data_IF_441131128914
#
_entry.id   IF_441131128914
#
_cell.length_a   1.000
_cell.length_b   1.000
_cell.length_c   1.000
_cell.angle_alpha   90.00
_cell.angle_beta   90.00
_cell.angle_gamma   90.00
#
_symmetry.space_group_name_H-M   'P 1'
#
loop_
_entity.id
_entity.type
_entity.pdbx_description
1 polymer ?
#
# COMPACT_ATOMS: atom_id res chain seq x y z
N UNK A 1 -14.23 -3.03 14.05
CA UNK A 1 -14.26 -4.17 12.69
C UNK A 1 -12.82 -3.92 12.42
N UNK A 2 -12.61 -5.26 11.80
CA UNK A 2 -10.87 -5.51 11.01
C UNK A 2 -11.14 -4.63 9.70
N UNK A 3 -9.94 -4.06 9.89
CA UNK A 3 -10.01 -3.19 8.60
C UNK A 3 -9.87 -3.89 7.08
N UNK A 4 -9.76 -5.16 6.73
CA UNK A 4 -10.09 -5.91 5.28
C UNK A 4 -11.16 -5.72 4.77
N UNK A 5 -12.34 -5.03 5.96
CA UNK A 5 -13.77 -5.27 5.47
C UNK A 5 -14.17 -4.31 5.23
N UNK A 6 -13.54 -3.10 5.11
CA UNK A 6 -13.61 -1.78 4.85
C UNK A 6 -13.09 -1.22 3.97
N UNK A 7 -11.25 -1.91 3.82
CA UNK A 7 -10.62 -1.40 2.77
C UNK A 7 -10.22 -2.61 1.48
N UNK A 8 -9.51 -2.71 0.87
CA UNK A 8 -8.85 -3.04 -0.47
C UNK A 8 -7.75 -2.52 -0.42
N UNK A 9 -6.63 -3.47 -1.03
CA UNK A 9 -5.40 -3.07 -1.83
C UNK A 9 -5.48 -3.55 -3.17
N UNK A 10 -5.19 -2.46 -3.79
CA UNK A 10 -4.87 -2.64 -5.61
C UNK A 10 -3.80 -2.06 -5.88
N UNK A 11 -2.98 -3.01 -6.91
CA UNK A 11 -1.86 -2.92 -6.86
C UNK A 11 -1.48 -2.94 -8.30
N UNK A 12 -1.06 -1.36 -9.17
CA UNK A 12 -1.14 -1.47 -10.49
C UNK A 12 0.47 -1.54 -10.55
N UNK A 13 0.72 -2.74 -10.99
CA UNK A 13 2.27 -2.96 -12.13
C UNK A 13 2.39 -2.30 -13.24
N UNK A 14 3.53 -1.31 -13.41
CA UNK A 14 3.75 -0.66 -15.06
C UNK A 14 4.75 -1.81 -15.45
N UNK A 15 4.82 -2.50 -15.45
CA UNK A 15 5.72 -3.73 -16.39
C UNK A 15 5.17 -5.21 -15.67
N UNK A 16 5.64 -6.00 -16.68
CA UNK A 16 5.41 -7.38 -16.75
C UNK A 16 6.75 -8.50 -16.19
N UNK A 17 7.98 -7.48 -16.10
CA UNK A 17 9.32 -8.14 -15.39
C UNK A 17 8.20 -8.19 -13.43
N UNK A 18 9.20 -9.58 -13.32
CA UNK A 18 8.96 -9.79 -11.91
C UNK A 18 10.14 -8.77 -10.96
N UNK A 19 9.47 -8.07 -9.67
CA UNK A 19 9.99 -7.18 -9.22
C UNK A 19 11.07 -7.06 -8.54
N UNK A 20 12.04 -8.70 -9.10
CA UNK A 20 13.63 -8.83 -8.73
C UNK A 20 14.40 -8.35 -10.13
N UNK A 21 13.86 -8.13 -11.33
CA UNK A 21 14.09 -8.30 -12.13
C UNK A 21 13.84 -6.81 -12.94
N UNK A 22 12.79 -6.02 -12.13
CA UNK A 22 12.67 -5.00 -12.54
C UNK A 22 13.30 -4.25 -13.13
N UNK A 23 13.46 -3.02 -14.15
CA UNK A 23 14.31 -2.04 -14.40
C UNK A 23 14.01 -1.34 -13.06
N UNK A 24 15.15 -0.38 -12.64
CA UNK A 24 15.39 0.67 -11.50
C UNK A 24 14.85 1.66 -11.60
N UNK A 25 14.51 2.17 -12.59
CA UNK A 25 13.37 3.43 -12.78
C UNK A 25 12.19 3.04 -13.00
N UNK A 26 11.28 1.66 -12.69
CA UNK A 26 10.58 1.45 -12.74
C UNK A 26 9.57 1.64 -11.45
N UNK A 27 8.25 2.20 -11.34
CA UNK A 27 7.75 2.15 -10.40
C UNK A 27 6.31 1.78 -10.26
N UNK A 28 5.56 1.27 -9.65
CA UNK A 28 4.33 0.55 -9.40
C UNK A 28 3.53 1.31 -8.48
N UNK A 29 2.33 1.22 -8.54
CA UNK A 29 1.18 1.99 -7.87
C UNK A 29 0.72 0.90 -6.98
N UNK A 30 0.40 1.63 -5.68
CA UNK A 30 -0.75 1.13 -4.49
C UNK A 30 -1.47 1.59 -4.26
N UNK A 31 -2.58 1.54 -4.46
CA UNK A 31 -3.70 1.76 -3.79
C UNK A 31 -4.81 1.05 -2.75
N UNK A 32 -4.77 1.77 -1.15
CA UNK A 32 -5.92 1.60 -0.61
C UNK A 32 -7.15 2.12 -0.77
N UNK A 33 -8.49 1.28 -0.86
CA UNK A 33 -9.51 2.10 -1.27
C UNK A 33 -10.34 1.75 -0.36
N UNK A 34 -11.70 2.78 -0.16
CA UNK A 34 -12.63 2.14 0.81
C UNK A 34 -13.42 1.29 0.12
N UNK A 35 -14.41 0.11 0.32
CA UNK A 35 -15.03 -0.52 0.22
C UNK A 35 -16.30 0.12 -0.52
N UNK A 36 -16.83 0.84 1.01
CA UNK A 36 -17.96 1.54 0.71
C UNK A 36 -18.06 2.73 -0.26
N UNK A 37 -17.40 3.30 -0.44
CA UNK A 37 -17.13 5.07 -1.10
C UNK A 37 -16.54 4.14 -2.36
N UNK A 38 -15.65 3.73 -2.90
CA UNK A 38 -14.99 3.02 -3.97
C UNK A 38 -13.88 4.64 -3.85
N UNK A 39 -13.52 5.30 -3.14
CA UNK A 39 -12.50 6.79 -3.37
C UNK A 39 -11.39 5.87 -2.59
N UNK A 40 -10.11 6.15 -3.04
CA UNK A 40 -8.96 5.50 -2.61
C UNK A 40 -8.32 7.06 -1.32
N UNK A 41 -7.94 5.88 -0.12
CA UNK A 41 -8.00 6.58 0.74
C UNK A 41 -5.87 6.64 1.64
N UNK A 42 -5.27 5.76 0.57
CA UNK A 42 -4.40 6.08 0.49
C UNK A 42 -3.44 5.72 -0.30
N UNK A 43 -1.86 6.26 -1.15
CA UNK A 43 -1.71 5.49 -2.49
C UNK A 43 -0.43 5.98 -2.11
N UNK A 44 0.80 5.23 -2.72
CA UNK A 44 2.00 5.40 -3.06
C UNK A 44 2.78 4.98 -4.18
N UNK A 45 3.21 5.88 -4.35
CA UNK A 45 4.22 5.54 -6.00
C UNK A 45 5.62 4.52 -5.13
N UNK A 46 5.95 2.85 -5.48
CA UNK A 46 6.96 2.08 -5.26
C UNK A 46 7.64 1.64 -6.45
N UNK A 47 9.10 1.42 -5.69
CA UNK A 47 9.68 0.96 -6.75
C UNK A 47 9.69 -0.36 -6.80
N UNK A 48 9.46 -0.88 -8.44
CA UNK A 48 9.15 -2.44 -8.61
C UNK A 48 9.72 -3.67 -7.63
N UNK A 49 10.77 -3.09 -7.49
CA UNK A 49 11.54 -4.31 -6.27
C UNK A 49 11.07 -4.22 -4.93
N UNK A 50 10.54 -3.28 -4.48
CA UNK A 50 9.74 -3.26 -3.05
C UNK A 50 8.19 -3.10 -3.10
N UNK A 51 7.66 -3.05 -4.42
CA UNK A 51 5.99 -3.38 -4.41
C UNK A 51 5.62 -4.83 -3.69
N UNK A 52 6.14 -5.72 -4.14
CA UNK A 52 5.59 -7.53 -3.44
C UNK A 52 5.75 -7.10 -1.71
N UNK A 53 7.24 -6.45 -1.26
CA UNK A 53 6.85 -6.71 0.34
C UNK A 53 5.80 -5.67 1.03
N UNK A 54 5.87 -4.34 0.09
CA UNK A 54 4.66 -3.50 0.62
C UNK A 54 3.35 -4.10 0.48
N UNK A 55 2.80 -4.49 -0.48
CA UNK A 55 1.71 -5.42 -0.95
C UNK A 55 1.47 -6.17 -0.01
N UNK A 56 2.71 -7.37 0.63
CA UNK A 56 2.25 -8.10 1.67
C UNK A 56 2.32 -7.53 2.93
N UNK A 57 2.77 -6.62 3.12
CA UNK A 57 2.40 -6.13 4.58
C UNK A 57 1.67 -5.25 4.70
N UNK A 58 0.52 -5.04 3.81
CA UNK A 58 -0.66 -4.26 3.76
C UNK A 58 -2.00 -5.28 3.78
N UNK A 59 -1.77 -6.36 3.39
CA UNK A 59 -2.80 -7.17 2.62
C UNK A 59 -2.45 -8.01 4.63
N UNK A 60 -1.17 -8.12 5.07
CA UNK A 60 -1.16 -8.46 6.47
C UNK A 60 -1.79 -8.10 7.65
N UNK A 61 -1.71 -6.48 7.78
CA UNK A 61 -2.08 -5.42 8.42
C UNK A 61 -3.55 -5.63 8.43
N UNK A 62 -4.13 -5.59 6.90
CA UNK A 62 -5.68 -5.59 6.72
C UNK A 62 -6.27 -6.43 7.43
N UNK A 63 -5.61 -7.52 7.54
CA UNK A 63 -6.52 -8.93 8.82
C UNK A 63 -6.17 -8.96 10.23
N UNK A 64 -5.06 -7.93 10.57
CA UNK A 64 -4.84 -8.28 12.08
C UNK A 64 -5.43 -6.49 12.72
N UNK A 65 -4.77 -5.47 11.97
CA UNK A 65 -5.63 -4.30 12.72
C UNK A 65 -7.22 -3.81 12.36
N UNK A 66 -7.43 -3.03 12.86
CA UNK A 66 -8.79 -2.76 13.26
C UNK A 66 -8.77 -1.45 11.92
N UNK A 67 -9.61 -0.65 11.40
CA UNK A 67 -9.89 0.16 10.35
C UNK A 67 -9.24 1.49 10.71
N UNK A 68 -9.31 1.85 12.26
CA UNK A 68 -8.23 3.41 12.42
C UNK A 68 -7.29 3.21 12.58
N UNK A 69 -7.04 2.00 13.22
CA UNK A 69 -5.67 1.69 13.56
C UNK A 69 -4.84 0.97 12.33
N UNK A 70 -5.44 0.40 11.38
CA UNK A 70 -4.64 0.54 9.66
C UNK A 70 -4.63 1.83 8.96
N UNK A 71 -5.60 2.85 9.28
CA UNK A 71 -5.07 3.86 8.57
C UNK A 71 -3.89 4.76 9.74
N UNK A 72 -3.93 5.09 10.59
CA UNK A 72 -2.99 6.06 11.75
C UNK A 72 -1.49 4.73 11.33
N UNK A 73 -1.39 4.01 11.37
CA UNK A 73 0.02 3.55 10.73
C UNK A 73 0.22 3.64 9.55
N UNK A 74 -0.40 3.52 8.81
CA UNK A 74 0.28 3.80 7.24
C UNK A 74 -0.39 5.49 6.68
N UNK A 75 -1.14 5.82 7.46
CA UNK A 75 -0.40 7.07 7.01
C UNK A 75 0.30 8.37 7.69
N UNK A 76 0.92 7.68 8.66
CA UNK A 76 1.99 8.42 9.25
C UNK A 76 3.27 8.41 8.24
N UNK A 77 3.37 10.06 7.73
CA UNK A 77 4.24 10.76 6.97
C UNK A 77 5.32 10.41 7.81
N UNK A 78 6.40 9.82 7.54
CA UNK A 78 7.53 10.55 7.80
C UNK A 78 7.87 11.86 8.27
N UNK A 79 7.53 11.86 9.51
CA UNK A 79 8.32 13.86 9.81
C UNK A 79 9.76 14.02 9.32
N UNK A 80 9.59 14.84 8.92
CA UNK A 80 11.21 15.29 8.76
C UNK A 80 11.21 16.19 9.90
N UNK A 81 11.80 15.27 10.72
CA UNK A 81 12.36 15.07 12.27
C UNK A 81 13.63 15.24 12.37
N UNK A 82 13.81 14.33 11.38
CA UNK A 82 15.54 14.76 11.49
C UNK A 82 16.39 15.19 10.09
N UNK A 83 16.77 16.87 10.79
CA UNK A 83 17.19 17.66 10.17
C UNK A 83 18.61 17.52 10.57
#
# INVERSE_FOLDING_TARGET
>A
MTAFRDYDVIVTRTGLAPGRLAAADRFDHIEVVSVDDLEVVLFWDVPGRATGRMEAALRDDLQRLESEEFIARWSAVESEDDY
#
